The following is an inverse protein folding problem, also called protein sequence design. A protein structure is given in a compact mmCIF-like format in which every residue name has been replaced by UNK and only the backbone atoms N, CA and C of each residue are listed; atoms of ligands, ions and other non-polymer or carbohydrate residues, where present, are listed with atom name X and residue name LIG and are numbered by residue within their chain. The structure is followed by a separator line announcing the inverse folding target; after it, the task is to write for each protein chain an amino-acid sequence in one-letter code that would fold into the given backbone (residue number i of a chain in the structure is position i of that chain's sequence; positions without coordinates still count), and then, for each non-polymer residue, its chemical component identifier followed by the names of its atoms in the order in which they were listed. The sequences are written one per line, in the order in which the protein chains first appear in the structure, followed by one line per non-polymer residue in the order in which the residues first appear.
data_IF_555772632865
#
_entry.id   IF_555772632865
#
_cell.length_a   1.000
_cell.length_b   1.000
_cell.length_c   1.000
_cell.angle_alpha   90.00
_cell.angle_beta   90.00
_cell.angle_gamma   90.00
#
_symmetry.space_group_name_H-M   'P 1'
#
loop_
_entity.id
_entity.type
_entity.pdbx_description
1 polymer ?
#
# COMPACT_ATOMS: atom_id res chain seq x y z
N UNK A 1 -13.81 -14.16 3.60
CA UNK A 1 -12.50 -13.51 3.79
C UNK A 1 -11.17 -14.61 3.36
N UNK A 2 -10.59 -14.60 2.13
CA UNK A 2 -9.76 -14.91 1.57
C UNK A 2 -8.42 -14.28 2.23
N UNK A 3 -7.05 -14.80 2.88
CA UNK A 3 -6.46 -14.32 3.44
C UNK A 3 -4.89 -14.43 2.77
N UNK A 4 -4.34 -14.77 1.64
CA UNK A 4 -3.18 -15.03 0.68
C UNK A 4 -1.67 -14.08 0.95
N UNK A 5 -1.09 -14.87 1.60
CA UNK A 5 0.12 -14.22 1.77
C UNK A 5 0.69 -14.53 0.48
N UNK A 6 1.20 -13.79 0.21
CA UNK A 6 2.45 -13.36 -0.75
C UNK A 6 3.63 -13.32 -0.05
N UNK A 7 4.36 -14.42 -0.10
CA UNK A 7 5.85 -14.72 0.10
C UNK A 7 6.94 -13.41 -0.42
N UNK A 8 7.62 -12.77 -0.07
CA UNK A 8 8.39 -12.11 -1.17
C UNK A 8 9.15 -13.49 -1.89
N UNK A 9 8.92 -13.29 -3.32
CA UNK A 9 9.25 -14.65 -4.24
C UNK A 9 10.26 -13.97 -5.16
N UNK A 10 11.22 -14.82 -5.61
CA UNK A 10 12.05 -14.59 -6.36
C UNK A 10 10.99 -15.04 -7.76
N UNK A 11 10.45 -14.49 -8.25
CA UNK A 11 9.60 -14.76 -9.15
C UNK A 11 10.20 -14.37 -10.57
N UNK A 12 11.04 -13.25 -10.09
CA UNK A 12 11.76 -12.76 -11.95
C UNK A 12 12.95 -13.21 -11.99
N UNK A 13 13.67 -13.56 -11.11
CA UNK A 13 15.09 -14.68 -10.87
C UNK A 13 15.62 -14.34 -9.52
N UNK A 14 16.20 -15.94 -9.61
CA UNK A 14 16.81 -16.67 -8.87
C UNK A 14 17.78 -16.04 -7.41
N UNK A 15 18.14 -14.48 -8.12
CA UNK A 15 19.10 -13.52 -7.32
C UNK A 15 18.70 -12.30 -6.53
N UNK A 16 17.19 -11.73 -7.78
CA UNK A 16 16.79 -10.59 -7.27
C UNK A 16 15.85 -10.58 -6.21
N UNK A 17 16.03 -9.80 -4.84
CA UNK A 17 14.93 -9.44 -4.31
C UNK A 17 14.53 -8.47 -4.62
N UNK A 18 13.10 -8.20 -3.85
CA UNK A 18 12.79 -6.62 -3.92
C UNK A 18 13.23 -5.69 -3.87
N UNK A 19 13.55 -4.65 -5.24
CA UNK A 19 13.97 -3.32 -5.55
C UNK A 19 13.59 -2.35 -4.82
N UNK A 20 12.22 -2.49 -3.82
CA UNK A 20 11.62 -1.65 -3.44
C UNK A 20 9.96 -2.06 -2.68
N UNK A 21 9.23 -1.32 -2.24
CA UNK A 21 8.24 -1.49 -1.89
C UNK A 21 7.11 -1.62 -2.67
N UNK A 22 7.16 -0.53 -3.97
CA UNK A 22 6.58 -0.67 -5.07
C UNK A 22 7.18 -1.69 -6.05
N UNK A 23 8.44 -2.48 -6.12
CA UNK A 23 8.86 -3.29 -6.71
C UNK A 23 8.18 -5.07 -6.43
N UNK A 24 7.84 -4.88 -5.14
CA UNK A 24 6.82 -6.01 -3.98
C UNK A 24 5.80 -6.08 -5.01
N UNK A 25 5.15 -5.07 -4.88
CA UNK A 25 3.56 -4.76 -5.75
C UNK A 25 3.65 -5.50 -7.61
N UNK A 26 4.96 -4.94 -8.42
CA UNK A 26 4.71 -4.82 -9.01
C UNK A 26 5.34 -6.61 -9.91
N UNK A 27 6.10 -7.17 -9.01
CA UNK A 27 6.10 -8.73 -9.12
C UNK A 27 5.25 -9.46 -8.79
N UNK A 28 3.98 -8.68 -8.41
CA UNK A 28 2.32 -10.07 -7.97
C UNK A 28 1.24 -9.50 -8.85
N UNK A 29 1.75 -8.26 -9.94
CA UNK A 29 0.71 -7.87 -10.54
C UNK A 29 -0.72 -8.84 -11.19
N UNK A 30 0.47 -9.97 -11.62
CA UNK A 30 -0.44 -11.19 -12.34
C UNK A 30 -1.76 -11.61 -11.48
N UNK A 31 -1.03 -12.11 -9.82
CA UNK A 31 -1.95 -12.16 -9.10
C UNK A 31 -3.58 -11.32 -8.54
N UNK A 32 -2.93 -10.05 -8.34
CA UNK A 32 -4.07 -8.90 -8.10
C UNK A 32 -4.52 -8.63 -9.26
N UNK A 33 -4.40 -8.66 -10.52
CA UNK A 33 -5.13 -8.50 -11.57
C UNK A 33 -6.62 -9.77 -11.38
N UNK A 34 -5.91 -10.78 -11.20
CA UNK A 34 -6.96 -11.86 -11.24
C UNK A 34 -8.16 -11.98 -10.33
N UNK A 35 -8.13 -10.57 -9.44
CA UNK A 35 -9.16 -10.36 -8.33
C UNK A 35 -9.52 -9.53 -8.75
N UNK A 36 -9.49 -8.53 -9.75
CA UNK A 36 -10.13 -7.65 -10.62
C UNK A 36 -10.48 -6.37 -9.51
N UNK A 37 -9.75 -5.83 -8.49
CA UNK A 37 -10.50 -4.93 -7.75
C UNK A 37 -10.71 -3.50 -8.57
N UNK A 38 -11.40 -3.00 -7.82
CA UNK A 38 -11.50 -1.45 -8.47
C UNK A 38 -10.52 -0.29 -8.24
N UNK A 39 -10.69 -0.52 -6.43
CA UNK A 39 -9.40 0.06 -5.59
C UNK A 39 -8.99 -0.77 -4.96
N UNK A 40 -7.44 -0.31 -4.58
CA UNK A 40 -6.35 -0.57 -4.20
C UNK A 40 -5.97 0.36 -2.87
N UNK A 41 -5.73 -0.53 -1.76
CA UNK A 41 -5.72 0.22 -0.40
C UNK A 41 -4.20 -0.73 -0.02
N UNK A 42 -2.93 0.59 0.15
CA UNK A 42 -1.65 0.24 0.59
C UNK A 42 -1.94 0.54 1.63
N UNK A 43 -1.35 -0.61 2.65
CA UNK A 43 -1.07 -0.26 4.19
C UNK A 43 0.49 -0.69 4.52
N UNK A 44 1.43 -0.26 5.35
CA UNK A 44 2.57 -0.43 5.86
C UNK A 44 2.06 -1.19 7.24
N UNK A 45 2.25 -2.52 7.25
CA UNK A 45 1.96 -3.58 7.89
C UNK A 45 2.76 -3.80 9.57
N UNK A 46 3.56 -2.69 10.30
CA UNK A 46 4.15 -2.54 10.95
C UNK A 46 4.12 -1.50 11.82
N UNK A 47 2.97 -0.71 11.39
CA UNK A 47 2.30 0.29 12.62
C UNK A 47 1.11 -0.23 12.92
N UNK A 48 1.05 0.11 14.69
CA UNK A 48 -0.22 -0.26 15.52
C UNK A 48 -1.31 0.86 15.23
N UNK A 49 -1.90 1.01 14.90
CA UNK A 49 -3.54 1.65 14.97
C UNK A 49 -4.84 1.07 14.21
N UNK A 50 -5.81 1.99 14.06
CA UNK A 50 -7.17 1.56 13.68
C UNK A 50 -7.71 2.83 13.04
N UNK A 51 -8.27 2.39 12.25
CA UNK A 51 -8.55 3.62 10.81
C UNK A 51 -9.33 2.94 10.23
N UNK A 52 -10.79 3.29 9.95
CA UNK A 52 -11.70 3.11 8.86
C UNK A 52 -11.58 3.69 7.73
N UNK A 53 -11.23 2.60 6.71
CA UNK A 53 -10.85 2.96 5.74
C UNK A 53 -11.68 3.54 4.46
N UNK A 54 -13.15 3.23 4.87
CA UNK A 54 -14.31 3.78 4.41
C UNK A 54 -14.31 4.79 3.72
N UNK A 55 -13.65 6.04 4.69
CA UNK A 55 -13.56 7.33 5.18
C UNK A 55 -12.62 7.78 4.43
N UNK A 56 -11.88 6.92 4.15
CA UNK A 56 -10.45 7.43 3.01
C UNK A 56 -11.13 6.78 1.73
N UNK A 57 -11.67 5.72 1.23
CA UNK A 57 -12.42 5.44 -0.13
C UNK A 57 -12.74 6.45 -0.85
N UNK A 58 -14.06 6.82 0.46
CA UNK A 58 -15.31 7.51 0.30
C UNK A 58 -14.41 9.10 -0.59
N UNK A 59 -13.41 9.65 0.29
CA UNK A 59 -12.73 11.14 0.54
C UNK A 59 -12.11 11.06 -1.20
N UNK A 60 -11.17 9.74 -1.61
CA UNK A 60 -10.09 9.44 -2.38
C UNK A 60 -11.46 9.72 -4.29
N UNK A 61 -12.63 9.24 -4.02
CA UNK A 61 -13.66 8.96 -5.00
C UNK A 61 -14.43 10.17 -5.17
N UNK A 62 -14.55 11.04 -4.20
CA UNK A 62 -15.44 12.08 -3.78
C UNK A 62 -13.99 13.59 -4.56
N UNK A 63 -13.20 13.11 -4.36
CA UNK A 63 -12.08 14.40 -5.08
C UNK A 63 -11.66 13.89 -6.24
N UNK A 64 -12.21 12.41 -6.82
CA UNK A 64 -11.68 12.22 -7.86
C UNK A 64 -10.01 12.08 -7.93
N UNK A 65 -9.31 11.54 -6.76
CA UNK A 65 -7.95 11.63 -7.13
C UNK A 65 -7.09 10.84 -7.98
N UNK A 66 -6.10 10.72 -8.13
CA UNK A 66 -5.39 9.76 -8.54
C UNK A 66 -4.74 8.87 -7.87
N UNK A 67 -4.18 9.32 -6.68
CA UNK A 67 -4.10 8.35 -5.36
C UNK A 67 -4.34 9.33 -4.52
N UNK A 68 -4.93 8.71 -3.27
CA UNK A 68 -5.12 9.65 -1.91
C UNK A 68 -3.68 9.18 -0.33
N UNK A 69 -3.22 9.81 0.19
CA UNK A 69 -2.07 9.71 1.22
C UNK A 69 -2.76 9.77 2.65
N UNK A 70 -2.95 8.87 3.47
CA UNK A 70 -3.22 8.46 4.31
C UNK A 70 -2.17 9.91 5.34
N UNK A 71 -2.31 11.19 5.53
CA UNK A 71 -1.06 11.71 6.51
C UNK A 71 -1.39 11.62 8.44
N UNK A 72 -0.26 11.69 8.91
CA UNK A 72 -0.74 12.28 10.34
C UNK A 72 -0.10 13.72 10.21
N UNK A 73 -0.49 14.28 11.68
CA UNK A 73 -0.58 15.98 11.79
C UNK A 73 0.30 15.35 12.76
N UNK A 74 1.65 15.98 12.45
CA UNK A 74 2.62 16.15 14.01
C UNK A 74 3.61 16.82 13.70
N UNK A 75 3.75 17.51 15.02
CA UNK A 75 5.20 18.76 14.88
C UNK A 75 6.00 18.59 14.34
N UNK A 76 5.90 19.87 13.80
CA UNK A 76 7.23 20.04 12.52
C UNK A 76 8.61 19.42 12.96
N UNK A 77 9.39 19.45 14.61
CA UNK A 77 10.24 18.80 14.56
C UNK A 77 10.22 17.62 14.53
N UNK A 78 8.94 16.87 14.88
CA UNK A 78 8.85 15.82 14.29
C UNK A 78 8.81 14.90 13.30
N UNK A 79 8.09 15.22 12.28
CA UNK A 79 8.14 15.37 11.26
C UNK A 79 9.38 15.03 9.78
N UNK A 80 10.42 15.59 10.30
CA UNK A 80 11.55 15.14 10.15
C UNK A 80 11.94 13.48 10.00
N UNK A 81 11.29 12.70 10.84
CA UNK A 81 11.33 11.03 11.09
C UNK A 81 10.14 10.35 9.88
N UNK A 82 9.10 11.26 9.40
CA UNK A 82 8.52 10.90 8.43
C UNK A 82 8.99 11.64 6.81
N UNK A 83 7.85 10.57 5.87
CA UNK A 83 7.96 11.51 4.26
C UNK A 83 7.11 12.53 4.18
N UNK A 84 8.02 13.91 4.28
CA UNK A 84 7.58 15.22 4.24
C UNK A 84 7.47 15.43 2.54
#
# INVERSE_FOLDING_TARGET
ESFDILPASQRVSETQWYEGTADAVYQNIDIIEAYGPEYMVILAGDHIYKMDYEMMLRQHVDANADVTVGCLEVPRMEATGFGV
#
